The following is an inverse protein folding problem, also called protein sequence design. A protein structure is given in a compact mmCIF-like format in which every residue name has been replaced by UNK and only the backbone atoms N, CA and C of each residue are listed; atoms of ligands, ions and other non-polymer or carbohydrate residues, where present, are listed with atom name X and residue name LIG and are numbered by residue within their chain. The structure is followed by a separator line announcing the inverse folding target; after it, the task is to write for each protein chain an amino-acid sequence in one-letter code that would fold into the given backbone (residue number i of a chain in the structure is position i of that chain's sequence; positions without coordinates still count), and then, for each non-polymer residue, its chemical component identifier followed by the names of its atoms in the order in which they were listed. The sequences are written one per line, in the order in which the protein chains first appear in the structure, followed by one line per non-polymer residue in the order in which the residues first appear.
data_IF_072922038207
#
_entry.id   IF_072922038207
#
_cell.length_a   1.000
_cell.length_b   1.000
_cell.length_c   1.000
_cell.angle_alpha   90.00
_cell.angle_beta   90.00
_cell.angle_gamma   90.00
#
_symmetry.space_group_name_H-M   'P 1'
#
loop_
_entity.id
_entity.type
_entity.pdbx_description
1 polymer ?
#
# COMPACT_ATOMS: atom_id res chain seq x y z
N UNK A 1 11.01 -28.69 28.57
CA UNK A 1 9.58 -28.10 28.45
C UNK A 1 9.24 -27.21 28.98
N UNK A 2 10.07 -26.01 27.90
CA UNK A 2 9.82 -24.29 28.27
C UNK A 2 8.65 -23.80 27.49
N UNK A 3 7.17 -23.79 27.54
CA UNK A 3 6.61 -23.48 27.01
C UNK A 3 6.31 -22.03 26.64
N UNK A 4 6.67 -20.97 25.83
CA UNK A 4 6.86 -20.04 25.44
C UNK A 4 5.77 -19.81 25.14
N UNK A 5 5.52 -18.22 26.14
CA UNK A 5 3.98 -17.88 25.34
C UNK A 5 4.03 -16.08 25.30
N UNK A 6 3.40 -15.28 24.99
CA UNK A 6 4.07 -14.38 23.54
C UNK A 6 4.26 -12.91 24.52
N UNK A 7 4.97 -12.13 24.31
CA UNK A 7 4.79 -10.58 24.42
C UNK A 7 3.97 -9.89 24.01
N UNK A 8 2.65 -10.47 23.58
CA UNK A 8 1.61 -9.71 23.37
C UNK A 8 0.76 -8.75 24.48
N UNK A 9 0.89 -9.13 25.91
CA UNK A 9 0.91 -8.77 26.36
C UNK A 9 1.48 -6.96 26.87
N UNK A 10 2.44 -6.92 26.56
CA UNK A 10 3.06 -5.81 27.00
C UNK A 10 3.45 -4.58 26.16
N UNK A 11 3.42 -4.76 24.67
CA UNK A 11 3.03 -3.79 23.67
C UNK A 11 1.81 -3.50 23.55
N UNK A 12 0.32 -4.10 23.91
CA UNK A 12 -1.10 -3.81 23.49
C UNK A 12 -1.36 -3.53 25.24
N UNK A 13 -0.92 -3.32 26.55
CA UNK A 13 -0.73 -2.78 27.46
C UNK A 13 -0.19 -0.86 27.39
N UNK A 14 0.93 -1.20 26.53
CA UNK A 14 1.42 0.39 26.28
C UNK A 14 0.99 0.71 25.22
N UNK A 15 0.36 0.52 24.47
CA UNK A 15 -0.62 0.84 23.99
C UNK A 15 -1.73 1.58 24.04
N UNK A 16 -2.34 0.89 25.20
CA UNK A 16 -3.48 1.52 26.26
C UNK A 16 -3.41 2.68 26.86
N UNK A 17 -2.18 2.42 27.58
CA UNK A 17 -1.66 3.71 28.62
C UNK A 17 -1.55 4.62 27.70
N UNK A 18 -0.77 4.80 26.27
CA UNK A 18 -0.79 5.62 25.67
C UNK A 18 -2.20 6.25 25.30
N UNK A 19 -2.65 5.51 24.75
CA UNK A 19 -4.12 6.40 24.37
C UNK A 19 -5.58 6.77 26.01
N UNK A 20 -4.76 6.57 26.92
CA UNK A 20 -5.60 6.42 28.47
C UNK A 20 -4.60 8.27 28.37
N UNK A 21 -3.55 8.14 28.39
CA UNK A 21 -2.60 9.57 28.34
C UNK A 21 -3.17 10.35 27.33
N UNK A 22 -3.54 10.23 26.28
CA UNK A 22 -3.70 11.51 24.79
C UNK A 22 -5.54 11.69 25.38
N UNK A 23 -6.12 10.93 26.07
CA UNK A 23 -7.39 10.98 25.92
C UNK A 23 -7.50 11.59 27.68
N UNK A 24 -6.87 12.17 27.93
CA UNK A 24 -6.70 12.85 29.23
C UNK A 24 -5.78 14.15 29.32
N UNK A 25 -5.53 13.97 27.94
CA UNK A 25 -4.82 15.78 27.23
C UNK A 25 -3.63 15.82 27.98
N UNK A 26 -3.26 14.83 28.32
CA UNK A 26 -1.52 14.79 29.00
C UNK A 26 -0.63 14.23 27.71
N UNK A 27 0.29 15.63 27.82
CA UNK A 27 1.56 15.68 27.30
C UNK A 27 2.65 14.33 27.75
N UNK A 28 3.02 13.16 27.00
CA UNK A 28 4.18 12.64 27.18
C UNK A 28 5.09 13.08 28.35
N UNK A 29 5.75 14.44 28.39
CA UNK A 29 6.96 14.26 29.03
C UNK A 29 6.30 15.34 30.61
N UNK A 30 4.79 15.69 30.65
CA UNK A 30 3.64 15.72 31.95
C UNK A 30 3.42 14.36 32.86
N UNK A 31 3.19 13.65 32.22
CA UNK A 31 2.97 11.90 32.62
C UNK A 31 4.40 11.52 33.09
N UNK A 32 5.17 11.88 32.55
CA UNK A 32 6.42 10.94 32.62
C UNK A 32 7.28 11.47 33.93
N UNK A 33 6.89 13.44 34.54
CA UNK A 33 7.23 14.24 35.62
C UNK A 33 6.17 13.26 36.82
N UNK A 34 5.14 13.10 36.39
CA UNK A 34 4.24 12.67 37.53
C UNK A 34 4.39 11.37 38.23
N UNK A 35 4.91 10.55 37.39
CA UNK A 35 4.98 9.19 37.33
C UNK A 35 6.62 8.88 37.60
N UNK A 36 7.23 9.77 37.55
CA UNK A 36 8.63 10.04 37.91
C UNK A 36 9.66 9.27 37.31
N UNK A 37 8.95 9.33 36.61
CA UNK A 37 10.56 8.49 34.79
C UNK A 37 10.65 9.39 34.03
N UNK A 38 12.34 9.05 32.94
CA UNK A 38 12.42 9.71 31.48
C UNK A 38 11.60 9.67 30.59
N UNK A 39 11.36 11.19 29.84
CA UNK A 39 10.41 11.01 28.79
C UNK A 39 10.90 9.38 27.97
N UNK A 40 11.58 9.13 27.97
CA UNK A 40 12.53 8.60 26.72
C UNK A 40 11.88 7.01 27.45
N UNK A 41 11.71 6.64 28.51
CA UNK A 41 11.52 5.69 29.62
C UNK A 41 10.03 5.57 28.94
N UNK A 42 9.36 6.91 30.01
CA UNK A 42 7.77 6.61 29.37
C UNK A 42 7.42 6.09 27.71
N UNK A 43 8.16 6.73 27.14
CA UNK A 43 7.72 6.66 25.54
C UNK A 43 8.10 4.78 24.68
N UNK A 44 9.35 4.06 25.65
CA UNK A 44 9.81 2.72 25.50
C UNK A 44 8.13 1.98 26.36
N UNK A 45 7.71 2.51 27.11
CA UNK A 45 6.93 1.57 28.09
C UNK A 45 5.73 1.78 26.93
N UNK A 46 5.35 2.79 26.58
CA UNK A 46 3.65 2.96 25.48
C UNK A 46 4.04 2.64 24.53
N UNK A 47 5.54 2.39 24.36
CA UNK A 47 5.56 1.27 22.41
C UNK A 47 5.83 0.25 22.50
N UNK A 48 5.82 -0.68 23.92
CA UNK A 48 5.73 -1.84 24.03
C UNK A 48 7.80 -2.07 24.16
N UNK A 49 8.52 -1.25 23.91
CA UNK A 49 10.06 -1.64 23.97
C UNK A 49 10.19 -1.40 25.06
N UNK A 50 10.05 -1.68 26.53
CA UNK A 50 10.04 -2.29 27.56
C UNK A 50 9.42 -2.18 28.78
N UNK A 51 9.65 -3.59 29.24
CA UNK A 51 8.66 -4.11 29.95
C UNK A 51 7.95 -3.51 31.03
N UNK A 52 6.45 -3.32 30.94
CA UNK A 52 5.70 -2.61 32.03
C UNK A 52 4.93 -3.63 33.51
N UNK A 53 5.93 -2.88 34.38
CA UNK A 53 5.46 -3.97 35.69
C UNK A 53 4.55 -3.80 36.03
N UNK A 54 3.92 -4.44 36.96
CA UNK A 54 2.12 -4.24 37.78
C UNK A 54 2.43 -2.98 38.40
N UNK A 55 3.28 -2.93 39.38
CA UNK A 55 3.86 -1.25 40.27
C UNK A 55 3.87 -0.14 39.49
N UNK A 56 4.33 -0.42 37.72
CA UNK A 56 4.60 0.85 37.22
C UNK A 56 3.39 1.22 36.66
N UNK A 57 2.26 -0.09 36.27
CA UNK A 57 0.81 0.65 35.68
C UNK A 57 0.25 0.83 36.77
N UNK A 58 0.00 0.54 38.11
CA UNK A 58 -0.58 0.95 39.22
C UNK A 58 -0.40 2.76 39.39
N UNK A 59 1.03 3.25 38.98
CA UNK A 59 1.69 4.67 39.20
C UNK A 59 0.85 5.37 38.03
N UNK A 60 1.31 4.68 36.87
CA UNK A 60 0.17 5.55 35.77
C UNK A 60 -0.88 5.89 35.91
N UNK A 61 -1.63 4.25 36.15
CA UNK A 61 -2.79 4.47 36.41
C UNK A 61 -3.65 5.76 37.44
N UNK A 62 -2.89 5.87 38.67
CA UNK A 62 -2.95 6.72 39.51
C UNK A 62 -2.65 8.12 39.14
N UNK A 63 -1.67 8.55 38.27
CA UNK A 63 -1.00 9.64 37.37
C UNK A 63 -2.42 10.34 36.17
N UNK A 64 -3.17 9.02 35.72
CA UNK A 64 -4.36 9.41 34.67
C UNK A 64 -5.27 9.41 35.43
N UNK A 65 -5.61 9.34 37.05
CA UNK A 65 -7.08 9.37 37.44
C UNK A 65 -7.98 7.70 36.97
N UNK A 66 -7.25 6.67 36.31
CA UNK A 66 -8.10 5.49 36.30
C UNK A 66 -7.63 4.24 36.77
N UNK A 67 -8.59 3.58 37.14
CA UNK A 67 -8.08 2.07 37.58
C UNK A 67 -7.11 1.37 36.44
N UNK A 68 -6.46 0.86 37.32
CA UNK A 68 -5.27 -0.39 36.29
C UNK A 68 -6.71 -0.98 35.44
N UNK A 69 -7.59 -1.49 36.30
CA UNK A 69 -8.50 -2.83 35.50
C UNK A 69 -9.28 -1.61 33.76
N UNK A 70 -9.88 -0.63 34.28
CA UNK A 70 -10.41 0.08 33.12
C UNK A 70 -8.59 0.12 31.62
N UNK A 71 -7.20 0.71 32.36
CA UNK A 71 -6.60 0.67 31.35
C UNK A 71 -6.24 -0.78 30.82
N UNK A 72 -6.58 -2.05 31.04
CA UNK A 72 -6.92 -3.60 30.89
C UNK A 72 -7.79 -3.56 30.00
N UNK A 73 -9.02 -3.37 30.55
CA UNK A 73 -10.45 -3.60 30.03
C UNK A 73 -10.58 -3.03 28.45
N UNK A 74 -9.45 -1.68 28.71
CA UNK A 74 -9.85 -0.40 27.65
C UNK A 74 -9.43 -0.90 25.92
N UNK A 75 -10.72 -1.27 25.18
CA UNK A 75 -10.58 -2.21 23.80
C UNK A 75 -9.64 -1.22 23.21
N UNK A 76 -8.21 -1.84 22.54
CA UNK A 76 -6.96 -2.06 21.85
C UNK A 76 -7.64 -0.72 20.66
N UNK A 77 -6.98 0.57 20.78
CA UNK A 77 -6.88 1.38 19.58
C UNK A 77 -6.76 0.73 18.52
N UNK A 78 -7.37 0.70 17.34
CA UNK A 78 -7.05 0.41 16.34
C UNK A 78 -5.84 0.67 15.56
N UNK A 79 -5.01 -0.38 15.24
CA UNK A 79 -2.95 -0.09 15.06
C UNK A 79 -3.69 0.49 13.83
N UNK A 80 -3.90 1.63 13.61
CA UNK A 80 -4.25 2.60 12.05
C UNK A 80 -2.70 2.76 11.90
N UNK A 81 -3.04 1.61 10.64
CA UNK A 81 -1.94 1.56 9.50
C UNK A 81 -1.57 2.84 9.35
N UNK A 82 -0.44 3.20 8.68
CA UNK A 82 -0.19 4.88 8.11
C UNK A 82 -1.20 4.93 7.24
N UNK A 83 -1.78 5.62 7.78
CA UNK A 83 -3.08 5.88 6.05
C UNK A 83 -2.00 7.09 5.37
N UNK A 84 -1.76 6.68 4.25
CA UNK A 84 -1.50 7.43 2.77
C UNK A 84 -2.12 8.53 2.81
N UNK A 85 -1.51 9.44 3.34
CA UNK A 85 -2.20 11.38 2.66
C UNK A 85 -1.77 11.16 1.38
N UNK A 86 -3.05 10.39 0.91
CA UNK A 86 -3.23 10.47 -0.56
C UNK A 86 -4.18 11.82 -0.82
N UNK A 87 -3.23 13.37 -0.49
CA UNK A 87 -3.88 14.73 -0.68
C UNK A 87 -4.72 14.97 -1.69
N UNK A 88 -5.85 15.69 -1.94
CA UNK A 88 -6.38 16.38 -3.22
C UNK A 88 -6.07 16.23 -4.56
N UNK A 89 -4.58 15.25 -5.14
CA UNK A 89 -3.98 15.09 -5.90
C UNK A 89 -3.82 15.00 -7.34
N UNK A 90 -3.34 15.34 -7.82
CA UNK A 90 -3.53 14.95 -9.67
C UNK A 90 -2.93 13.59 -9.79
N UNK A 91 -3.53 12.45 -10.34
CA UNK A 91 -3.41 11.00 -10.42
C UNK A 91 -2.15 10.78 -11.20
N UNK A 92 -2.04 12.01 -12.35
CA UNK A 92 -0.38 11.75 -13.15
C UNK A 92 0.50 11.78 -11.98
N UNK A 93 0.75 12.62 -10.44
CA UNK A 93 1.96 12.91 -10.38
C UNK A 93 2.42 11.80 -9.49
N UNK A 94 3.64 10.98 -9.50
CA UNK A 94 4.23 9.97 -8.54
C UNK A 94 5.42 10.27 -7.91
N UNK A 95 4.66 10.79 -6.30
CA UNK A 95 5.64 11.31 -4.92
C UNK A 95 5.96 9.72 -4.78
N UNK A 96 7.16 9.92 -4.04
CA UNK A 96 7.57 8.34 -3.07
C UNK A 96 6.24 8.02 -2.06
N UNK A 97 6.40 7.08 -2.35
CA UNK A 97 5.64 6.01 -1.66
C UNK A 97 6.40 5.91 0.03
N UNK A 98 5.70 6.47 1.00
CA UNK A 98 6.77 6.75 2.28
C UNK A 98 6.42 4.63 2.64
N UNK A 99 7.17 4.23 2.82
CA UNK A 99 7.27 2.86 3.39
C UNK A 99 8.35 2.67 4.44
N UNK A 100 7.65 2.18 5.63
CA UNK A 100 8.93 1.98 6.53
C UNK A 100 10.42 1.37 5.85
N UNK A 101 11.44 1.15 6.67
CA UNK A 101 12.71 0.43 6.30
C UNK A 101 12.39 -0.67 5.58
N UNK A 102 11.58 -1.41 6.82
CA UNK A 102 11.69 -2.39 6.69
C UNK A 102 11.05 -3.22 5.54
N UNK A 103 9.80 -2.59 5.16
CA UNK A 103 9.41 -2.75 3.78
C UNK A 103 9.84 -2.36 2.28
N UNK A 104 10.64 -1.02 2.60
CA UNK A 104 11.99 -0.64 1.31
C UNK A 104 13.08 -2.03 1.62
N UNK A 105 13.67 -2.45 2.35
CA UNK A 105 14.39 -3.56 2.66
C UNK A 105 13.71 -4.77 1.99
N UNK A 106 13.09 -5.00 2.39
CA UNK A 106 11.86 -6.59 1.84
C UNK A 106 11.66 -6.83 0.32
N UNK A 107 11.07 -5.14 -0.02
CA UNK A 107 11.42 -5.12 -1.28
C UNK A 107 12.67 -5.30 -2.47
N UNK A 108 13.36 -5.13 -2.03
CA UNK A 108 14.89 -5.24 -2.70
C UNK A 108 15.22 -6.41 -2.36
N UNK A 109 15.43 -6.78 -1.39
CA UNK A 109 15.22 -8.48 -1.23
C UNK A 109 14.89 -9.37 -1.94
N UNK A 110 13.30 -9.35 -1.92
CA UNK A 110 12.32 -9.71 -3.08
C UNK A 110 12.69 -10.29 -4.48
N UNK A 111 12.96 -8.72 -4.96
CA UNK A 111 13.07 -8.68 -6.21
C UNK A 111 14.77 -9.40 -6.13
N UNK A 112 15.43 -9.40 -5.69
CA UNK A 112 16.98 -9.67 -5.71
C UNK A 112 16.85 -11.56 -6.24
N UNK A 113 15.91 -12.10 -4.73
CA UNK A 113 16.04 -13.57 -4.48
C UNK A 113 14.98 -14.55 -4.50
N UNK A 114 13.80 -13.06 -5.21
CA UNK A 114 12.72 -13.96 -5.48
C UNK A 114 12.17 -14.45 -3.56
N UNK A 115 10.41 -14.49 -3.58
CA UNK A 115 9.95 -14.12 -2.06
C UNK A 115 10.46 -15.73 -1.37
N UNK A 116 10.40 -16.79 -1.85
CA UNK A 116 10.93 -18.18 -1.41
C UNK A 116 12.12 -18.17 -1.01
N UNK A 117 13.21 -17.78 -1.95
CA UNK A 117 14.97 -17.38 -1.52
C UNK A 117 15.27 -16.48 -0.52
N UNK A 118 14.31 -15.49 0.05
CA UNK A 118 14.42 -14.35 0.88
C UNK A 118 13.92 -15.03 2.13
N UNK A 119 15.00 -14.46 2.97
CA UNK A 119 14.71 -14.62 4.48
C UNK A 119 14.46 -13.51 5.52
N UNK A 120 14.19 -13.36 6.90
CA UNK A 120 13.91 -12.51 7.81
C UNK A 120 15.18 -11.54 8.08
N UNK A 121 16.30 -12.92 7.86
CA UNK A 121 17.64 -12.43 8.11
C UNK A 121 18.32 -11.34 7.31
N UNK A 122 17.73 -11.37 5.89
CA UNK A 122 18.36 -10.79 4.48
C UNK A 122 17.97 -9.62 4.86
N UNK A 123 16.17 -9.31 5.16
CA UNK A 123 15.62 -8.41 5.31
C UNK A 123 16.33 -7.39 6.47
N UNK A 124 16.52 -8.01 7.59
CA UNK A 124 17.37 -7.28 8.44
C UNK A 124 18.64 -7.08 7.99
N UNK A 125 19.84 -7.66 7.47
CA UNK A 125 20.83 -7.16 6.64
C UNK A 125 21.07 -5.82 5.92
N UNK A 126 19.43 -6.35 4.96
CA UNK A 126 19.71 -5.01 4.19
C UNK A 126 19.19 -3.46 4.77
N UNK A 127 18.19 -3.71 5.17
CA UNK A 127 17.90 -2.52 6.72
C UNK A 127 18.50 -2.07 7.45
N UNK A 128 20.34 -2.70 7.97
CA UNK A 128 20.63 -2.35 8.88
C UNK A 128 20.00 -2.81 10.66
N UNK A 129 18.72 -3.45 10.60
CA UNK A 129 17.85 -3.53 11.86
C UNK A 129 18.73 -5.04 12.46
N UNK A 130 18.67 -5.03 13.91
CA UNK A 130 18.56 -6.70 14.10
C UNK A 130 17.09 -7.56 13.57
N UNK A 131 17.07 -8.90 13.30
CA UNK A 131 16.03 -9.52 13.38
C UNK A 131 14.52 -9.31 14.52
N UNK A 132 15.29 -9.14 15.52
CA UNK A 132 14.12 -8.73 16.75
C UNK A 132 14.02 -7.33 16.17
N UNK A 133 14.17 -6.21 15.70
CA UNK A 133 13.81 -5.19 15.36
C UNK A 133 13.50 -5.46 13.93
N UNK A 134 13.19 -6.54 13.19
CA UNK A 134 12.15 -6.47 12.39
C UNK A 134 10.77 -6.94 12.45
N UNK A 135 10.72 -7.87 13.77
CA UNK A 135 10.00 -8.49 13.81
C UNK A 135 8.92 -7.39 14.66
N UNK A 136 9.62 -6.23 15.33
CA UNK A 136 8.61 -4.97 16.01
C UNK A 136 7.71 -4.45 14.93
N UNK A 137 8.24 -3.78 13.61
CA UNK A 137 7.39 -3.46 12.48
C UNK A 137 6.51 -4.60 11.71
N UNK A 138 7.17 -6.08 11.88
CA UNK A 138 6.32 -6.82 10.84
C UNK A 138 6.54 -8.22 11.30
N UNK A 139 5.25 -8.84 12.16
CA UNK A 139 5.37 -10.28 12.32
C UNK A 139 5.73 -11.09 11.13
N UNK A 140 5.80 -11.24 10.43
CA UNK A 140 6.65 -12.05 9.64
C UNK A 140 6.87 -11.84 8.26
N UNK A 141 7.31 -12.60 7.16
CA UNK A 141 7.54 -12.25 5.80
C UNK A 141 6.50 -12.27 4.79
N UNK A 142 5.74 -12.96 5.70
CA UNK A 142 4.08 -13.01 4.87
C UNK A 142 3.40 -11.78 4.54
N UNK A 143 3.56 -10.74 6.16
CA UNK A 143 3.37 -10.07 6.46
C UNK A 143 3.92 -8.29 5.07
N UNK A 144 4.74 -8.84 5.29
CA UNK A 144 5.78 -7.65 4.35
C UNK A 144 4.85 -8.17 2.94
N UNK A 145 5.10 -9.44 2.62
CA UNK A 145 4.67 -9.23 1.44
C UNK A 145 3.47 -8.58 0.72
N UNK A 146 2.74 -9.27 1.90
CA UNK A 146 0.95 -8.98 1.80
C UNK A 146 1.10 -7.06 1.60
N UNK A 147 1.66 -6.15 2.65
CA UNK A 147 1.70 -5.20 2.48
C UNK A 147 2.22 -4.41 1.74
N UNK A 148 3.23 -4.87 0.78
CA UNK A 148 4.03 -4.00 0.14
C UNK A 148 3.17 -4.28 -1.44
N UNK A 149 2.29 -5.28 -1.58
CA UNK A 149 1.43 -5.54 -2.45
C UNK A 149 -0.03 -5.05 -2.38
N UNK A 150 -0.60 -4.65 -1.06
CA UNK A 150 -1.31 -3.94 -0.18
C UNK A 150 -1.68 -2.44 -0.94
N UNK A 151 -0.11 -1.74 -0.24
CA UNK A 151 0.10 -0.18 -1.02
C UNK A 151 -0.16 -0.39 -2.47
N UNK A 152 0.36 -1.23 -3.23
CA UNK A 152 0.90 -0.96 -4.87
C UNK A 152 -0.55 -1.32 -5.28
N UNK A 153 -1.53 -2.15 -4.63
CA UNK A 153 -2.85 -2.10 -5.01
C UNK A 153 -3.48 -0.81 -4.92
N UNK A 154 -3.45 0.16 -3.89
CA UNK A 154 -4.01 0.88 -3.11
C UNK A 154 -3.84 2.13 -3.85
N UNK A 155 -2.80 2.69 -4.05
CA UNK A 155 -2.21 3.55 -4.89
C UNK A 155 -2.68 3.36 -6.48
N UNK A 156 -2.90 2.03 -6.84
CA UNK A 156 -3.64 1.75 -8.42
C UNK A 156 -4.90 2.36 -8.47
N UNK A 157 -5.92 1.36 -7.48
CA UNK A 157 -7.13 1.84 -6.85
C UNK A 157 -7.17 3.07 -7.15
N UNK A 158 -6.65 3.75 -6.46
CA UNK A 158 -7.39 5.63 -6.11
C UNK A 158 -6.78 6.30 -7.46
N UNK A 159 -5.95 5.80 -8.01
CA UNK A 159 -5.39 6.73 -9.06
C UNK A 159 -6.30 6.43 -10.14
N UNK A 160 -7.01 5.04 -10.33
CA UNK A 160 -7.95 4.56 -11.53
C UNK A 160 -8.96 5.19 -11.11
N UNK A 161 -9.28 5.91 -10.26
CA UNK A 161 -10.97 6.09 -9.21
C UNK A 161 -10.44 7.84 -9.82
N UNK A 162 -9.51 8.86 -9.46
CA UNK A 162 -9.53 9.77 -9.76
C UNK A 162 -9.52 10.11 -11.08
N UNK A 163 -8.50 9.40 -11.94
CA UNK A 163 -7.81 9.48 -13.33
C UNK A 163 -9.81 9.52 -14.25
N UNK A 164 -10.66 8.46 -13.46
CA UNK A 164 -12.48 8.58 -13.76
C UNK A 164 -13.22 9.22 -13.52
N UNK A 165 -12.70 10.06 -12.76
CA UNK A 165 -13.27 11.41 -12.25
C UNK A 165 -12.60 12.55 -12.32
N UNK A 166 -11.86 12.75 -13.71
CA UNK A 166 -11.31 13.52 -14.32
C UNK A 166 -11.64 13.94 -15.88
N UNK A 167 -11.84 12.67 -16.06
CA UNK A 167 -12.11 12.64 -17.58
C UNK A 167 -13.79 13.06 -17.51
N UNK A 168 -14.46 14.20 -18.97
CA UNK A 168 -15.45 14.40 -19.02
C UNK A 168 -16.26 13.29 -19.91
N UNK A 169 -15.88 12.05 -20.53
CA UNK A 169 -16.62 11.05 -21.55
C UNK A 169 -15.88 9.94 -21.15
N UNK A 170 -16.30 8.63 -22.05
CA UNK A 170 -16.68 7.42 -21.79
C UNK A 170 -14.86 7.44 -22.66
N UNK A 171 -14.35 7.93 -23.81
CA UNK A 171 -13.56 7.72 -24.24
C UNK A 171 -12.19 8.30 -23.48
N UNK A 172 -12.38 9.46 -22.75
CA UNK A 172 -11.67 10.55 -21.98
C UNK A 172 -11.32 9.27 -21.00
N UNK A 173 -12.09 8.98 -20.03
CA UNK A 173 -11.93 7.82 -19.06
C UNK A 173 -11.68 6.75 -19.22
N UNK A 174 -11.55 6.06 -20.31
CA UNK A 174 -10.66 4.91 -21.08
C UNK A 174 -8.97 5.39 -21.42
N UNK A 175 -8.96 6.69 -21.84
CA UNK A 175 -8.19 7.12 -22.19
C UNK A 175 -6.83 7.42 -20.76
N UNK A 176 -7.33 7.84 -19.46
CA UNK A 176 -6.88 8.06 -18.53
C UNK A 176 -6.69 6.69 -17.45
N UNK A 177 -7.48 6.17 -17.85
CA UNK A 177 -7.67 4.67 -17.22
C UNK A 177 -6.17 3.86 -17.64
N UNK A 178 -5.71 4.03 -18.93
CA UNK A 178 -4.76 3.52 -19.69
C UNK A 178 -3.77 3.62 -19.31
N UNK A 179 -3.48 5.21 -18.98
CA UNK A 179 -2.79 6.49 -19.30
C UNK A 179 -2.16 5.94 -17.74
N UNK A 180 -2.89 5.97 -16.71
CA UNK A 180 -2.71 5.62 -15.40
C UNK A 180 -1.91 4.39 -15.10
N UNK A 181 -2.70 3.62 -15.61
CA UNK A 181 -2.29 2.01 -15.47
C UNK A 181 -0.58 1.88 -16.27
N UNK A 182 -0.79 2.62 -16.90
CA UNK A 182 0.93 2.63 -17.38
C UNK A 182 2.41 3.26 -17.13
N UNK A 183 1.52 4.61 -16.63
CA UNK A 183 2.55 5.78 -15.18
C UNK A 183 3.16 4.79 -14.28
N UNK A 184 1.05 3.71 -13.59
CA UNK A 184 1.47 3.10 -12.55
C UNK A 184 2.53 2.06 -12.81
N UNK A 185 2.58 1.33 -13.58
CA UNK A 185 3.49 0.17 -14.23
C UNK A 185 5.20 0.56 -14.33
N UNK A 186 5.23 1.99 -14.63
CA UNK A 186 6.46 2.54 -15.09
C UNK A 186 7.07 3.06 -13.70
N UNK A 187 6.48 3.91 -12.72
CA UNK A 187 6.86 4.73 -11.50
C UNK A 187 7.27 3.62 -10.27
N UNK A 188 5.87 2.87 -10.28
CA UNK A 188 6.25 1.97 -9.37
C UNK A 188 6.15 0.34 -9.93
N UNK A 189 7.18 0.33 -10.87
CA UNK A 189 7.74 -1.05 -11.40
C UNK A 189 7.98 -2.06 -10.29
N UNK A 190 8.64 -2.09 -9.39
CA UNK A 190 9.04 -2.78 -8.92
C UNK A 190 8.06 -3.55 -7.51
N UNK A 191 6.61 -2.43 -7.24
CA UNK A 191 5.70 -3.44 -7.00
C UNK A 191 4.84 -4.31 -7.65
N UNK A 192 5.12 -3.54 -8.86
CA UNK A 192 4.11 -4.38 -9.94
C UNK A 192 4.79 -5.55 -10.59
N UNK A 193 5.81 -5.54 -10.48
CA UNK A 193 6.47 -6.78 -10.95
C UNK A 193 6.39 -7.50 -9.69
N UNK A 194 6.74 -7.52 -8.44
CA UNK A 194 6.22 -8.43 -8.03
C UNK A 194 5.04 -8.81 -7.07
N UNK A 195 4.11 -7.92 -7.86
CA UNK A 195 2.23 -8.47 -7.45
C UNK A 195 2.45 -9.02 -9.07
N UNK A 196 3.35 -8.98 -9.88
CA UNK A 196 3.59 -10.47 -11.22
C UNK A 196 3.82 -11.86 -10.68
N UNK A 197 4.97 -11.63 -10.28
CA UNK A 197 5.66 -13.12 -9.70
C UNK A 197 5.34 -13.40 -8.85
N UNK A 198 4.84 -12.88 -7.58
CA UNK A 198 4.81 -13.28 -6.31
C UNK A 198 3.41 -13.43 -5.84
N UNK A 199 2.42 -12.74 -5.85
CA UNK A 199 0.92 -12.73 -5.85
C UNK A 199 0.54 -14.34 -5.72
N UNK A 200 0.75 -15.32 -6.00
CA UNK A 200 0.93 -17.08 -5.99
C UNK A 200 1.25 -17.38 -4.36
N UNK A 201 2.77 -16.50 -3.85
CA UNK A 201 2.83 -16.88 -2.65
C UNK A 201 2.42 -16.06 -1.62
N UNK A 202 1.31 -15.16 -2.02
CA UNK A 202 0.33 -15.01 -0.78
C UNK A 202 -0.47 -16.11 -0.03
N UNK A 203 -1.02 -15.93 1.49
CA UNK A 203 -1.81 -17.03 2.35
C UNK A 203 -3.05 -16.48 1.31
N UNK A 204 -3.49 -17.92 1.56
CA UNK A 204 -5.03 -18.21 0.65
C UNK A 204 -6.13 -16.85 0.10
N UNK A 205 -6.19 -16.56 2.28
CA UNK A 205 -7.12 -15.47 2.32
C UNK A 205 -6.33 -14.01 1.74
N UNK A 206 -5.69 -14.00 1.83
CA UNK A 206 -4.89 -12.36 1.29
C UNK A 206 -4.87 -12.66 -0.24
N UNK A 207 -4.18 -13.87 -1.33
CA UNK A 207 -4.69 -14.03 -2.55
C UNK A 207 -5.66 -13.57 -2.91
N UNK A 208 -6.90 -14.03 -2.12
CA UNK A 208 -8.34 -14.07 -2.37
C UNK A 208 -8.67 -12.50 -2.49
N UNK A 209 -8.74 -11.77 -1.07
CA UNK A 209 -8.27 -10.27 -1.22
C UNK A 209 -7.84 -9.52 -2.47
N UNK A 210 -6.42 -9.88 -2.55
CA UNK A 210 -6.10 -8.92 -3.58
C UNK A 210 -6.63 -9.42 -5.07
N UNK A 211 -6.84 -10.81 -5.53
CA UNK A 211 -7.84 -11.02 -6.33
C UNK A 211 -9.19 -10.38 -6.51
N UNK A 212 -10.09 -10.15 -5.60
CA UNK A 212 -11.41 -9.07 -5.60
C UNK A 212 -10.79 -7.94 -5.73
N UNK A 213 -9.53 -7.14 -5.40
CA UNK A 213 -9.63 -5.60 -6.03
C UNK A 213 -8.75 -5.74 -7.06
N UNK A 214 -8.30 -6.64 -7.80
CA UNK A 214 -7.76 -6.41 -8.80
C UNK A 214 -9.38 -6.45 -9.72
N UNK A 215 -10.04 -7.65 -9.60
CA UNK A 215 -11.45 -7.52 -10.39
C UNK A 215 -12.09 -6.26 -10.43
N UNK A 216 -12.29 -5.76 -8.98
CA UNK A 216 -12.49 -3.92 -9.07
C UNK A 216 -11.78 -3.28 -9.94
N UNK A 217 -10.55 -3.29 -10.31
CA UNK A 217 -10.02 -2.27 -11.02
C UNK A 217 -10.19 -2.85 -12.66
N UNK A 218 -10.11 -4.07 -13.08
CA UNK A 218 -10.48 -4.60 -14.08
C UNK A 218 -12.17 -3.97 -14.72
N UNK A 219 -12.77 -3.90 -13.42
CA UNK A 219 -14.44 -3.44 -13.65
C UNK A 219 -14.58 -2.26 -14.00
N UNK A 220 -13.77 -0.99 -13.39
CA UNK A 220 -13.34 0.21 -14.13
C UNK A 220 -13.38 0.32 -15.71
N UNK A 221 -12.06 -0.53 -16.54
CA UNK A 221 -12.03 -0.39 -17.64
C UNK A 221 -13.05 -1.58 -18.47
N UNK A 222 -13.50 -1.87 -17.91
CA UNK A 222 -15.13 -2.65 -18.85
C UNK A 222 -16.05 -1.87 -18.70
N UNK A 223 -16.19 -1.24 -17.81
CA UNK A 223 -17.29 -0.32 -17.96
C UNK A 223 -17.39 0.97 -18.84
N UNK A 224 -15.93 1.68 -19.40
CA UNK A 224 -15.59 2.83 -19.84
C UNK A 224 -15.81 1.68 -21.09
N UNK A 225 -15.14 0.83 -21.81
CA UNK A 225 -15.66 -0.06 -22.81
C UNK A 225 -16.92 -0.05 -23.40
N UNK A 226 -17.60 -0.69 -22.54
CA UNK A 226 -18.93 -1.17 -22.64
C UNK A 226 -19.71 0.60 -22.77
N UNK A 227 -19.36 1.42 -22.43
CA UNK A 227 -20.02 2.24 -22.50
C UNK A 227 -19.78 3.17 -24.15
N UNK A 228 -18.41 2.88 -24.04
CA UNK A 228 -18.12 3.24 -25.63
C UNK A 228 -18.68 2.62 -26.59
N UNK A 229 -18.75 1.44 -26.62
CA UNK A 229 -19.55 0.85 -27.20
C UNK A 229 -21.03 1.27 -27.22
N UNK A 230 -21.84 1.15 -26.33
CA UNK A 230 -23.28 1.22 -26.27
C UNK A 230 -23.50 3.09 -26.98
N UNK A 231 -22.63 4.09 -26.71
CA UNK A 231 -22.00 5.21 -27.75
C UNK A 231 -21.71 5.36 -29.50
N UNK A 232 -21.41 3.74 -29.53
CA UNK A 232 -20.73 3.80 -30.79
C UNK A 232 -19.05 4.30 -31.17
N UNK A 233 -19.08 4.86 -30.09
CA UNK A 233 -17.40 5.72 -29.92
C UNK A 233 -16.44 4.37 -30.01
N UNK A 234 -16.44 3.09 -29.97
CA UNK A 234 -15.72 1.91 -29.77
C UNK A 234 -16.52 0.99 -30.67
N UNK A 235 -15.83 0.35 -31.90
CA UNK A 235 -16.77 -0.19 -32.51
C UNK A 235 -16.41 -2.32 -32.38
N UNK A 236 -15.43 -2.07 -31.40
CA UNK A 236 -14.72 -3.67 -31.70
C UNK A 236 -16.07 -4.62 -31.28
N UNK A 237 -15.69 -5.96 -31.83
CA UNK A 237 -17.22 -7.21 -31.11
C UNK A 237 -16.74 -7.52 -30.48
N UNK A 238 -15.57 -7.38 -29.54
CA UNK A 238 -15.14 -8.41 -28.19
C UNK A 238 -14.56 -7.14 -27.36
N UNK A 239 -15.83 -7.23 -26.59
CA UNK A 239 -15.59 -5.54 -25.81
C UNK A 239 -14.90 -6.02 -24.49
N UNK A 240 -15.12 -7.09 -23.96
CA UNK A 240 -15.20 -7.67 -22.93
C UNK A 240 -13.03 -8.64 -22.79
N UNK A 241 -12.71 -9.25 -24.38
CA UNK A 241 -11.59 -9.37 -24.64
C UNK A 241 -10.61 -8.20 -24.50
N UNK A 242 -10.91 -7.25 -25.34
CA UNK A 242 -10.10 -5.73 -25.70
C UNK A 242 -10.06 -5.21 -24.30
N UNK A 243 -11.05 -5.13 -23.10
CA UNK A 243 -10.80 -4.53 -22.30
C UNK A 243 -9.71 -5.52 -21.11
N UNK A 244 -9.79 -6.53 -21.23
CA UNK A 244 -8.94 -7.66 -20.59
C UNK A 244 -7.57 -7.52 -21.05
N UNK A 245 -7.26 -7.73 -22.51
CA UNK A 245 -5.87 -7.06 -22.88
C UNK A 245 -5.22 -6.19 -23.06
N UNK A 246 -6.17 -4.78 -22.84
CA UNK A 246 -5.67 -3.42 -22.29
C UNK A 246 -5.33 -3.72 -20.74
N UNK A 247 -5.58 -4.22 -20.07
CA UNK A 247 -5.31 -4.40 -18.61
C UNK A 247 -3.87 -5.11 -18.48
N UNK A 248 -3.91 -6.71 -19.56
CA UNK A 248 -2.93 -7.49 -19.68
C UNK A 248 -1.67 -6.82 -20.18
N UNK A 249 -1.43 -5.72 -21.12
CA UNK A 249 -0.59 -5.05 -21.73
C UNK A 249 -0.05 -3.91 -20.45
N UNK A 250 -0.92 -3.50 -20.08
CA UNK A 250 -0.54 -2.20 -19.10
C UNK A 250 0.50 -3.03 -17.66
N UNK A 251 -0.39 -4.14 -17.47
CA UNK A 251 0.54 -5.13 -16.14
C UNK A 251 2.25 -5.23 -16.96
N UNK A 252 2.27 -5.69 -18.33
CA UNK A 252 3.34 -6.11 -18.49
C UNK A 252 4.45 -5.65 -18.58
N UNK A 253 4.36 -4.35 -18.33
CA UNK A 253 5.33 -2.74 -18.69
C UNK A 253 5.79 -3.02 -17.51
N UNK A 254 5.58 -3.39 -16.08
CA UNK A 254 6.45 -3.19 -15.21
C UNK A 254 7.61 -4.50 -15.26
N UNK A 255 7.75 -6.00 -16.23
CA UNK A 255 8.23 -6.35 -16.79
C UNK A 255 9.51 -5.97 -17.18
N UNK A 256 9.51 -5.57 -18.49
CA UNK A 256 9.79 -4.75 -19.31
C UNK A 256 10.55 -3.33 -19.49
N UNK A 257 9.66 -2.60 -18.92
CA UNK A 257 10.10 -1.07 -18.62
C UNK A 257 11.60 -0.94 -17.57
N UNK A 258 12.38 -0.18 -18.29
CA UNK A 258 13.84 -0.05 -17.36
C UNK A 258 13.70 1.51 -17.43
N UNK A 259 14.29 2.71 -16.45
CA UNK A 259 13.91 3.84 -16.03
C UNK A 259 14.91 4.50 -16.42
N UNK A 260 16.35 3.55 -16.71
CA UNK A 260 17.68 4.01 -17.61
C UNK A 260 17.47 4.19 -18.95
N UNK A 261 16.57 3.69 -19.36
CA UNK A 261 16.12 3.18 -20.73
C UNK A 261 15.80 4.42 -21.88
N UNK A 262 15.30 4.55 -23.00
CA UNK A 262 15.44 5.52 -23.92
C UNK A 262 13.68 5.86 -23.73
N UNK A 263 13.14 5.43 -22.88
CA UNK A 263 11.33 5.69 -23.21
C UNK A 263 11.09 6.34 -21.80
N UNK A 264 10.93 7.73 -21.66
CA UNK A 264 9.89 8.40 -20.45
C UNK A 264 8.35 7.53 -20.04
N UNK A 265 8.13 7.46 -18.63
CA UNK A 265 6.88 7.47 -18.24
C UNK A 265 6.11 7.63 -19.58
N UNK A 266 5.65 8.85 -19.43
CA UNK A 266 4.80 9.73 -20.54
C UNK A 266 4.79 9.36 -21.73
N UNK A 267 6.04 9.02 -22.28
CA UNK A 267 5.99 8.01 -23.69
C UNK A 267 5.25 6.89 -23.62
N UNK A 268 5.60 5.93 -22.64
CA UNK A 268 5.35 5.03 -22.76
C UNK A 268 3.41 5.11 -22.67
N UNK A 269 3.06 5.63 -21.73
CA UNK A 269 1.57 5.89 -21.52
C UNK A 269 0.88 6.28 -23.03
N UNK A 270 1.74 7.36 -23.34
CA UNK A 270 1.29 7.59 -24.69
C UNK A 270 0.93 6.88 -25.85
N UNK A 271 2.07 6.06 -25.62
CA UNK A 271 2.09 4.92 -26.86
C UNK A 271 0.69 3.98 -26.57
N UNK A 272 0.58 3.29 -25.37
CA UNK A 272 -0.12 2.32 -24.58
C UNK A 272 -1.80 3.07 -24.75
N UNK A 273 -1.87 4.76 -24.24
CA UNK A 273 -3.44 4.82 -24.89
C UNK A 273 -3.61 4.57 -26.18
N UNK A 274 -2.26 4.91 -27.23
CA UNK A 274 -2.94 4.76 -28.85
C UNK A 274 -3.30 3.37 -29.42
N UNK A 275 -2.36 2.10 -28.06
CA UNK A 275 -2.44 0.52 -29.01
C UNK A 275 -4.12 0.19 -28.27
N UNK A 276 -4.14 0.65 -27.10
CA UNK A 276 -5.59 0.47 -26.49
C UNK A 276 -6.41 1.21 -27.42
N UNK A 277 -6.81 2.54 -27.85
CA UNK A 277 -7.81 2.98 -28.53
C UNK A 277 -7.58 2.11 -30.08
N UNK A 278 -6.38 1.11 -30.45
CA UNK A 278 -6.89 0.89 -31.52
C UNK A 278 -7.38 -0.91 -31.46
N UNK A 279 -7.51 -1.25 -29.95
CA UNK A 279 -7.97 -3.01 -29.78
C UNK A 279 -9.24 -2.76 -29.35
N UNK A 280 -9.97 -1.56 -29.39
CA UNK A 280 -11.47 -0.60 -29.08
C UNK A 280 -12.00 -0.72 -30.33
N UNK A 281 -11.70 -0.50 -31.49
CA UNK A 281 -11.55 0.53 -32.39
C UNK A 281 -12.26 1.62 -32.58
N UNK A 282 -11.31 2.46 -31.96
CA UNK A 282 -12.27 3.67 -31.90
C UNK A 282 -12.63 4.63 -33.29
N UNK A 283 -13.82 5.54 -33.22
CA UNK A 283 -14.02 5.95 -34.27
C UNK A 283 -13.67 7.28 -34.60
N UNK A 284 -13.36 8.15 -33.30
CA UNK A 284 -12.96 9.16 -33.62
C UNK A 284 -11.95 9.85 -34.18
N UNK A 285 -11.02 10.79 -34.68
CA UNK A 285 -9.71 10.97 -35.28
C UNK A 285 -9.14 11.35 -33.86
N UNK A 286 -7.61 10.52 -34.26
CA UNK A 286 -6.93 10.61 -33.09
C UNK A 286 -6.23 11.64 -32.72
N UNK A 287 -6.44 13.00 -33.66
CA UNK A 287 -5.73 14.07 -33.85
C UNK A 287 -6.12 15.06 -32.62
N UNK A 288 -7.55 14.83 -31.96
CA UNK A 288 -7.78 15.89 -30.98
C UNK A 288 -7.65 16.28 -29.61
N UNK A 289 -7.43 15.26 -29.03
CA UNK A 289 -7.34 14.71 -27.40
C UNK A 289 -6.04 14.23 -27.07
N UNK A 290 -5.22 13.63 -27.76
CA UNK A 290 -4.11 12.34 -27.31
C UNK A 290 -3.18 13.85 -25.97
N UNK A 291 -2.42 13.65 -25.44
CA UNK A 291 -1.75 14.66 -24.70
C UNK A 291 -0.91 14.47 -25.86
N UNK A 292 -0.64 15.83 -26.90
CA UNK A 292 0.90 15.90 -27.53
C UNK A 292 2.17 15.75 -26.71
N UNK A 293 2.75 15.43 -27.53
CA UNK A 293 4.15 14.99 -26.61
C UNK A 293 4.84 15.52 -26.60
N UNK A 294 5.65 16.00 -25.02
CA UNK A 294 5.90 16.88 -24.58
C UNK A 294 7.10 17.46 -25.27
#
# INVERSE_FOLDING_TARGET
MDVGNPDVGNAAVGRRVRAARESAGLSLRALARSVGVGPATLSELETGKTRMSVVRLGRIAAALGRSMEDILAAEEPPVTAPRVDVGDGDWRHYRPLYVDPVLEAATAVFLRTGYHGASVRDVAAESGLSVSGIYHYHASKQVMLQRILDLGMDDLLWRCRAAVAAGGDEVERFCFLVETMALFHTHRREIGFLAASEMRSLDPAARSAMTARRQVQQRLVDAEVAAGVESGRFRTPFAREASRAVVTMCKSIAEWYRPAGPLAPEDVAWRYVRLALGMVEHTGSTGAGLPTTP
#
